data_IF_249365738000
#
_entry.id   IF_249365738000
#
_cell.length_a   1.000
_cell.length_b   1.000
_cell.length_c   1.000
_cell.angle_alpha   90.00
_cell.angle_beta   90.00
_cell.angle_gamma   90.00
#
_symmetry.space_group_name_H-M   'P 1'
#
loop_
_entity.id
_entity.type
_entity.pdbx_description
1 polymer ?
#
# COMPACT_ATOMS: atom_id res chain seq x y z
N UNK A 1 -23.51 20.03 14.70
CA UNK A 1 -22.28 19.44 14.44
C UNK A 1 -22.44 18.72 13.20
N UNK A 2 -22.03 19.39 12.52
CA UNK A 2 -21.72 18.81 11.18
C UNK A 2 -20.62 17.55 10.86
N UNK A 3 -21.07 16.34 11.23
CA UNK A 3 -20.05 15.21 11.37
C UNK A 3 -20.24 15.42 9.60
N UNK A 4 -18.50 14.93 9.35
CA UNK A 4 -17.70 14.03 9.02
C UNK A 4 -17.04 14.52 7.88
N UNK A 5 -15.77 15.08 7.01
CA UNK A 5 -15.23 15.52 6.62
C UNK A 5 -15.08 14.37 5.35
N UNK A 6 -15.28 13.04 5.29
CA UNK A 6 -15.74 12.16 4.35
C UNK A 6 -16.96 12.79 2.84
N UNK A 7 -17.67 14.16 3.64
CA UNK A 7 -18.96 14.49 2.41
C UNK A 7 -18.86 15.94 2.04
N UNK A 8 -17.47 16.60 2.56
CA UNK A 8 -16.85 17.78 1.87
C UNK A 8 -16.22 17.72 0.81
N UNK A 9 -16.32 18.72 -0.38
CA UNK A 9 -15.72 18.80 -1.36
C UNK A 9 -14.19 19.62 -1.07
N UNK A 10 -13.66 19.30 -2.25
CA UNK A 10 -12.05 19.51 -2.17
C UNK A 10 -11.51 20.40 -2.04
N UNK A 11 -12.53 22.11 -2.52
CA UNK A 11 -12.39 23.34 -2.27
C UNK A 11 -12.68 23.39 -0.82
N UNK A 12 -13.57 23.15 0.09
CA UNK A 12 -13.90 23.13 1.35
C UNK A 12 -12.79 22.49 2.67
N UNK A 13 -12.31 21.38 1.83
CA UNK A 13 -11.54 20.84 2.65
C UNK A 13 -10.07 21.32 2.59
N UNK A 14 -9.93 22.19 1.76
CA UNK A 14 -8.40 23.27 1.61
C UNK A 14 -8.57 23.88 2.22
N UNK A 15 -9.55 24.91 2.20
CA UNK A 15 -10.19 26.12 3.32
C UNK A 15 -9.54 25.24 4.56
N UNK A 16 -10.48 24.55 4.85
CA UNK A 16 -10.51 24.45 6.54
C UNK A 16 -8.88 23.64 6.98
N UNK A 17 -7.81 23.14 6.15
CA UNK A 17 -6.92 22.91 6.45
C UNK A 17 -5.87 24.42 6.49
N UNK A 18 -6.28 25.09 5.48
CA UNK A 18 -5.15 26.48 5.38
C UNK A 18 -6.13 27.69 6.29
N UNK A 19 -7.35 27.69 6.48
CA UNK A 19 -7.69 29.11 7.42
C UNK A 19 -8.19 28.59 8.30
N UNK A 20 -8.65 26.93 9.10
CA UNK A 20 -9.01 26.02 10.15
C UNK A 20 -8.20 26.50 11.37
N UNK A 21 -8.65 26.38 12.80
CA UNK A 21 -7.98 26.41 14.35
C UNK A 21 -6.79 25.23 13.50
N UNK A 22 -5.37 25.77 13.91
CA UNK A 22 -4.25 24.66 13.74
C UNK A 22 -4.67 23.43 14.84
N UNK A 23 -5.27 23.26 15.84
CA UNK A 23 -5.09 22.65 16.86
C UNK A 23 -6.43 21.38 16.57
N UNK A 24 -7.07 21.78 15.91
CA UNK A 24 -8.54 21.46 15.53
C UNK A 24 -8.16 20.49 14.25
N UNK A 25 -7.45 21.01 13.55
CA UNK A 25 -6.74 20.51 11.85
C UNK A 25 -5.88 19.56 11.80
N UNK A 26 -4.80 19.30 13.01
CA UNK A 26 -3.83 18.99 13.19
C UNK A 26 -4.53 17.29 14.23
N UNK A 27 -5.45 17.51 15.20
CA UNK A 27 -6.39 16.26 15.45
C UNK A 27 -6.65 15.64 14.98
N UNK A 28 -8.20 16.21 13.86
CA UNK A 28 -8.40 15.91 12.79
C UNK A 28 -7.33 15.01 11.85
N UNK A 29 -5.99 15.27 11.20
CA UNK A 29 -5.74 14.79 10.27
C UNK A 29 -4.93 13.69 10.99
N UNK A 30 -3.95 13.85 12.23
CA UNK A 30 -3.13 12.94 13.36
C UNK A 30 -4.09 11.93 13.86
N UNK A 31 -5.03 11.91 14.01
CA UNK A 31 -6.07 10.75 14.76
C UNK A 31 -6.33 9.94 13.69
N UNK A 32 -6.66 10.03 12.43
CA UNK A 32 -6.33 8.51 11.69
C UNK A 32 -5.26 7.95 11.06
N UNK A 33 -4.52 9.06 11.18
CA UNK A 33 -2.92 8.84 10.86
C UNK A 33 -2.65 7.30 11.76
N UNK A 34 -2.05 8.18 13.16
CA UNK A 34 -2.58 7.15 14.44
C UNK A 34 -2.96 6.07 14.66
N UNK A 35 -4.09 5.67 14.19
CA UNK A 35 -5.06 4.42 13.88
C UNK A 35 -4.52 3.83 13.07
N UNK A 36 -4.12 4.38 11.83
CA UNK A 36 -3.36 3.70 10.35
C UNK A 36 -2.52 2.94 11.15
N UNK A 37 -1.13 3.61 12.02
CA UNK A 37 -0.28 3.08 12.34
C UNK A 37 -0.18 2.07 13.68
N UNK A 38 -1.14 2.06 14.04
CA UNK A 38 -1.35 0.80 15.05
C UNK A 38 -1.98 -0.26 14.01
N UNK A 39 -3.01 -0.17 13.24
CA UNK A 39 -3.56 -1.33 12.32
C UNK A 39 -2.20 -1.63 11.75
N UNK A 40 -1.26 -0.66 10.74
CA UNK A 40 0.00 -1.38 10.37
C UNK A 40 1.16 -2.39 11.05
N UNK A 41 0.82 -1.84 12.36
CA UNK A 41 1.74 -2.59 13.27
C UNK A 41 0.99 -4.38 13.97
N UNK A 42 -0.13 -4.31 13.36
CA UNK A 42 -1.31 -5.32 13.43
C UNK A 42 -0.66 -6.13 12.46
N UNK A 43 -0.74 -6.10 11.35
CA UNK A 43 -0.33 -6.95 9.94
C UNK A 43 0.74 -8.12 10.70
N UNK A 44 2.09 -7.04 10.26
CA UNK A 44 2.97 -8.75 10.98
C UNK A 44 2.52 -9.40 11.67
N UNK A 45 2.29 -8.65 12.95
CA UNK A 45 1.55 -9.29 14.20
C UNK A 45 0.94 -10.50 13.71
N UNK A 46 -0.03 -10.21 13.03
CA UNK A 46 -1.49 -11.47 12.85
C UNK A 46 -0.48 -12.54 11.80
N UNK A 47 0.25 -12.08 10.90
CA UNK A 47 1.09 -13.06 10.15
C UNK A 47 2.10 -13.85 11.06
N UNK A 48 2.84 -13.50 11.53
CA UNK A 48 3.63 -14.19 12.73
C UNK A 48 2.58 -15.33 13.65
N UNK A 49 1.60 -14.53 14.19
CA UNK A 49 0.71 -15.64 14.84
C UNK A 49 0.21 -16.73 13.72
N UNK A 50 -0.52 -16.58 12.60
CA UNK A 50 -0.67 -17.61 11.77
C UNK A 50 0.38 -18.74 11.48
N UNK A 51 1.61 -18.25 10.89
CA UNK A 51 2.56 -18.89 10.11
C UNK A 51 3.27 -19.56 11.24
N UNK A 52 3.82 -18.89 12.58
CA UNK A 52 4.25 -20.07 13.79
C UNK A 52 3.39 -20.81 14.17
N UNK A 53 2.34 -21.29 14.43
CA UNK A 53 1.54 -21.96 15.44
C UNK A 53 0.69 -22.46 14.21
N UNK A 54 1.10 -22.46 13.01
CA UNK A 54 0.37 -23.93 12.20
C UNK A 54 0.83 -23.93 10.88
N UNK A 55 1.61 -23.07 10.16
CA UNK A 55 2.83 -24.03 8.82
C UNK A 55 4.04 -24.30 9.77
N UNK A 56 4.48 -23.86 10.75
CA UNK A 56 5.45 -24.94 11.50
C UNK A 56 7.01 -23.78 11.58
N UNK A 57 7.75 -23.94 12.44
CA UNK A 57 8.95 -23.27 12.70
C UNK A 57 9.93 -23.02 11.39
N UNK A 58 10.13 -24.17 10.64
CA UNK A 58 10.70 -24.11 9.28
C UNK A 58 10.33 -22.47 8.46
N UNK A 59 9.08 -22.82 8.31
CA UNK A 59 8.52 -21.61 7.47
C UNK A 59 8.23 -20.50 8.11
N UNK A 60 8.25 -20.45 9.16
CA UNK A 60 8.32 -19.22 10.31
C UNK A 60 9.67 -18.24 10.09
N UNK A 61 10.83 -19.48 10.25
CA UNK A 61 12.34 -18.90 10.21
C UNK A 61 12.61 -18.39 8.49
N UNK A 62 12.03 -18.81 7.67
CA UNK A 62 12.33 -18.35 6.02
C UNK A 62 11.75 -17.07 5.83
N UNK A 63 10.37 -17.13 6.55
CA UNK A 63 9.37 -15.90 6.44
C UNK A 63 10.61 -14.80 7.19
N UNK A 64 10.91 -14.91 8.17
CA UNK A 64 11.55 -13.71 9.33
C UNK A 64 13.19 -13.39 8.32
N UNK A 65 13.97 -14.35 7.72
CA UNK A 65 14.82 -14.27 7.07
C UNK A 65 14.73 -13.54 5.61
N UNK A 66 13.51 -13.58 5.08
CA UNK A 66 13.09 -12.83 3.83
C UNK A 66 12.72 -11.45 4.01
N UNK A 67 12.20 -11.47 5.45
CA UNK A 67 11.51 -9.83 6.00
C UNK A 67 12.38 -8.47 5.72
N UNK A 68 13.49 -8.38 5.62
CA UNK A 68 14.20 -7.47 5.81
C UNK A 68 14.48 -6.82 4.36
N UNK A 69 14.39 -8.20 3.09
CA UNK A 69 14.53 -7.54 1.77
C UNK A 69 13.65 -7.12 1.23
N UNK A 70 11.89 -7.87 1.61
CA UNK A 70 10.75 -7.49 1.50
C UNK A 70 10.82 -5.90 2.13
N UNK A 71 11.07 -5.62 3.20
CA UNK A 71 10.91 -4.51 3.64
C UNK A 71 11.59 -2.89 3.53
N UNK A 72 13.32 -3.79 2.29
CA UNK A 72 13.66 -3.03 1.50
C UNK A 72 12.87 -2.53 0.43
N UNK A 73 12.43 -2.98 0.12
CA UNK A 73 11.73 -3.34 -1.89
C UNK A 73 10.48 -1.69 -1.20
N UNK A 74 9.56 -2.18 0.32
CA UNK A 74 8.66 -1.67 0.50
C UNK A 74 9.06 -0.69 1.03
N UNK A 75 10.25 -0.02 1.55
CA UNK A 75 10.98 1.61 1.69
C UNK A 75 11.03 2.26 0.20
N UNK A 76 11.31 1.79 -0.86
CA UNK A 76 11.46 1.96 -2.07
C UNK A 76 9.69 2.70 -2.40
N UNK A 77 8.93 1.69 -2.09
CA UNK A 77 7.58 2.29 -3.17
C UNK A 77 6.96 3.48 -1.70
N UNK A 78 7.42 3.73 -0.64
CA UNK A 78 7.25 4.20 0.87
C UNK A 78 7.69 5.82 0.17
N UNK A 79 9.31 5.96 -0.11
CA UNK A 79 9.82 6.35 -0.90
C UNK A 79 9.53 7.95 -1.90
N UNK A 80 8.67 6.50 -2.88
CA UNK A 80 8.16 7.40 -3.99
C UNK A 80 6.78 8.00 -3.23
N UNK A 81 5.77 7.12 -2.55
CA UNK A 81 4.83 7.70 -1.99
C UNK A 81 4.90 9.26 -1.29
N UNK A 82 6.00 9.56 -0.28
CA UNK A 82 6.53 10.75 0.19
C UNK A 82 7.00 11.78 -0.58
N UNK A 83 7.42 11.45 -1.66
CA UNK A 83 7.69 12.57 -2.94
C UNK A 83 6.23 12.69 -3.77
N UNK A 84 5.90 12.11 -4.23
CA UNK A 84 4.15 11.95 -4.56
C UNK A 84 3.36 13.38 -3.55
N UNK A 85 3.37 12.43 -1.96
CA UNK A 85 2.63 13.25 -1.33
C UNK A 85 2.55 14.88 -1.41
N UNK A 86 4.25 15.38 -1.61
CA UNK A 86 4.61 16.10 -1.22
C UNK A 86 4.05 17.53 -2.44
N UNK A 87 4.02 16.49 -3.87
CA UNK A 87 4.19 17.42 -4.71
C UNK A 87 2.53 17.31 -4.87
N UNK A 88 1.75 16.57 -4.66
CA UNK A 88 0.15 16.62 -4.91
C UNK A 88 -0.05 17.62 -4.19
N UNK A 89 0.45 17.51 -2.47
CA UNK A 89 -0.03 18.83 -1.43
C UNK A 89 0.62 19.94 -1.96
N UNK A 90 1.62 20.09 -2.35
CA UNK A 90 1.79 21.84 -2.78
C UNK A 90 0.79 21.96 -4.23
N UNK A 91 0.70 21.47 -5.13
CA UNK A 91 -0.49 21.67 -6.16
C UNK A 91 -1.64 21.69 -5.17
N UNK A 92 -2.05 21.14 -4.58
CA UNK A 92 -3.71 21.12 -3.93
C UNK A 92 -3.63 22.02 -3.01
N UNK A 93 -2.90 22.47 -2.16
CA UNK A 93 -2.43 23.77 -1.76
C UNK A 93 -2.81 25.16 -2.23
N UNK A 94 -1.97 25.12 -3.39
CA UNK A 94 -2.42 26.12 -4.73
C UNK A 94 -3.83 26.23 -5.35
N UNK A 95 -4.58 25.17 -4.85
CA UNK A 95 -6.26 25.21 -5.62
C UNK A 95 -6.09 24.58 -7.04
N UNK A 96 -4.75 24.29 -7.48
CA UNK A 96 -4.92 23.80 -8.94
C UNK A 96 -5.34 22.14 -8.73
N UNK A 97 -6.70 22.01 -8.96
CA UNK A 97 -7.24 20.57 -8.78
C UNK A 97 -7.05 19.66 -10.07
N UNK A 98 -7.35 20.52 -11.54
CA UNK A 98 -6.11 19.65 -12.51
C UNK A 98 -5.32 19.43 -12.16
N UNK A 99 -4.44 19.91 -12.10
CA UNK A 99 -3.02 19.87 -12.20
C UNK A 99 -2.52 18.73 -10.62
N UNK A 100 -2.99 18.98 -9.98
CA UNK A 100 -3.79 17.12 -8.67
C UNK A 100 -3.55 16.07 -9.98
N UNK A 101 -4.83 16.13 -10.13
CA UNK A 101 -5.39 14.94 -11.13
C UNK A 101 -4.38 14.39 -11.93
N UNK A 102 -3.43 15.19 -12.63
CA UNK A 102 -2.47 14.89 -13.89
C UNK A 102 -1.54 14.66 -12.93
N UNK A 103 -1.20 15.02 -11.96
CA UNK A 103 0.22 14.32 -11.37
C UNK A 103 -0.08 13.47 -10.90
N UNK A 104 -0.96 13.08 -10.37
CA UNK A 104 -1.64 11.66 -9.33
C UNK A 104 -2.08 10.99 -10.43
N UNK A 105 -2.36 11.08 -11.57
CA UNK A 105 -2.45 10.07 -12.66
C UNK A 105 -1.28 9.32 -13.17
N UNK A 106 -0.14 10.39 -13.41
CA UNK A 106 0.75 10.40 -13.69
C UNK A 106 1.72 9.24 -12.47
N UNK A 107 1.45 9.66 -11.10
CA UNK A 107 2.45 9.02 -10.04
C UNK A 107 2.02 7.26 -10.15
N UNK A 108 0.59 7.19 -10.09
CA UNK A 108 0.07 5.52 -10.55
C UNK A 108 0.15 5.17 -11.21
N UNK A 109 0.14 5.36 -12.48
CA UNK A 109 0.97 4.77 -13.44
C UNK A 109 2.69 4.20 -13.88
N UNK A 110 3.47 5.52 -13.10
CA UNK A 110 4.75 5.36 -12.93
C UNK A 110 4.95 4.72 -11.71
N UNK A 111 4.35 4.16 -10.49
CA UNK A 111 4.38 3.43 -9.38
C UNK A 111 3.62 1.89 -9.68
N UNK A 112 2.91 1.53 -11.02
CA UNK A 112 2.38 0.53 -11.26
C UNK A 112 3.76 -0.10 -12.20
N UNK A 113 4.15 0.77 -12.98
CA UNK A 113 5.27 0.44 -13.85
C UNK A 113 6.38 0.26 -12.80
N UNK A 114 7.52 0.81 -12.30
CA UNK A 114 8.39 0.59 -11.19
C UNK A 114 8.06 -0.48 -10.36
N UNK A 115 7.15 -1.09 -10.08
CA UNK A 115 6.74 -2.14 -8.71
C UNK A 115 6.83 -3.59 -10.45
N UNK A 116 6.40 -3.33 -11.34
CA UNK A 116 6.36 -4.44 -12.26
C UNK A 116 7.48 -4.31 -12.58
N UNK A 117 9.02 -3.52 -13.16
CA UNK A 117 10.09 -3.22 -13.31
C UNK A 117 11.21 -3.95 -12.48
N UNK A 118 10.58 -3.85 -11.11
CA UNK A 118 11.49 -4.40 -9.81
C UNK A 118 11.18 -5.94 -8.99
N UNK A 119 9.90 -6.07 -9.85
CA UNK A 119 9.56 -7.35 -9.02
C UNK A 119 10.53 -9.04 -9.98
N UNK A 120 10.70 -8.20 -10.97
CA UNK A 120 11.76 -9.41 -11.54
C UNK A 120 12.97 -9.07 -11.11
N UNK A 121 13.44 -8.24 -11.03
CA UNK A 121 14.82 -7.48 -9.86
C UNK A 121 15.06 -8.72 -8.68
N UNK A 122 13.60 -8.66 -8.02
CA UNK A 122 14.00 -9.49 -6.75
C UNK A 122 13.62 -10.95 -6.79
N UNK A 123 13.14 -11.71 -7.45
CA UNK A 123 13.36 -12.64 -8.47
C UNK A 123 14.97 -13.00 -8.13
N UNK A 124 15.57 -12.18 -9.82
CA UNK A 124 17.11 -13.05 -9.91
C UNK A 124 17.92 -12.78 -8.58
N UNK A 125 17.44 -11.40 -7.63
CA UNK A 125 18.20 -11.22 -6.11
C UNK A 125 18.16 -12.65 -5.19
N UNK A 126 16.96 -13.02 -5.63
CA UNK A 126 16.40 -14.61 -4.13
C UNK A 126 17.54 -15.34 -4.36
N UNK A 127 17.87 -15.91 -5.45
CA UNK A 127 18.75 -16.87 -5.78
C UNK A 127 20.17 -16.91 -5.26
N UNK A 128 21.00 -15.85 -5.15
CA UNK A 128 22.11 -15.77 -4.48
C UNK A 128 21.84 -15.78 -2.78
N UNK A 129 20.41 -14.83 -2.48
CA UNK A 129 20.18 -15.04 -1.13
C UNK A 129 19.66 -16.15 -0.59
N UNK A 130 18.99 -17.22 -0.92
CA UNK A 130 18.60 -18.30 -1.39
C UNK A 130 20.46 -19.47 -0.41
N UNK A 131 20.67 -19.02 -1.50
CA UNK A 131 22.22 -19.88 -1.38
C UNK A 131 23.04 -19.40 -0.07
N UNK A 132 22.70 -18.69 0.62
CA UNK A 132 23.72 -18.53 1.95
C UNK A 132 23.03 -18.83 3.46
N UNK A 133 21.84 -19.28 2.81
CA UNK A 133 21.19 -19.42 4.10
C UNK A 133 20.95 -21.47 3.90
N UNK A 134 21.04 -21.78 5.35
CA UNK A 134 20.85 -23.15 5.27
C UNK A 134 20.29 -23.73 4.87
N UNK A 135 20.23 -24.87 4.21
CA UNK A 135 19.89 -25.57 3.58
C UNK A 135 18.20 -26.23 3.78
N UNK A 136 18.23 -26.05 4.92
CA UNK A 136 16.78 -26.62 5.47
C UNK A 136 15.45 -25.85 4.87
N UNK A 137 16.08 -24.26 5.30
CA UNK A 137 15.06 -23.45 4.55
C UNK A 137 15.52 -22.21 3.26
N UNK A 138 16.37 -22.93 2.63
CA UNK A 138 16.84 -22.27 1.55
C UNK A 138 15.62 -22.45 0.23
N UNK A 139 15.33 -23.35 0.34
CA UNK A 139 14.37 -23.36 -0.72
C UNK A 139 12.80 -22.83 -0.32
N UNK A 140 12.62 -22.57 0.61
CA UNK A 140 11.68 -21.94 1.00
C UNK A 140 11.57 -20.24 1.53
N UNK A 141 12.91 -19.47 1.66
CA UNK A 141 13.22 -18.58 1.46
C UNK A 141 13.49 -18.10 0.12
N UNK A 142 13.75 -19.10 -1.02
CA UNK A 142 13.65 -18.66 -2.52
C UNK A 142 12.60 -18.58 -2.88
N UNK A 143 11.34 -19.10 -2.32
CA UNK A 143 9.81 -19.44 -2.97
C UNK A 143 9.36 -18.38 -2.44
N UNK A 144 9.20 -17.99 -1.29
CA UNK A 144 8.78 -16.81 -0.36
C UNK A 144 8.87 -15.69 -1.27
N UNK A 145 9.95 -15.44 -1.46
CA UNK A 145 10.39 -14.07 -1.55
C UNK A 145 10.54 -13.53 -3.67
N UNK A 146 10.24 -15.12 -4.22
CA UNK A 146 10.01 -14.91 -5.37
C UNK A 146 8.28 -14.88 -5.51
N UNK A 147 7.51 -15.46 -4.71
CA UNK A 147 6.34 -15.05 -4.74
C UNK A 147 5.44 -13.65 -4.54
N UNK A 148 6.43 -13.25 -3.22
CA UNK A 148 6.17 -12.04 -3.03
C UNK A 148 6.64 -10.94 -4.06
N UNK A 149 7.13 -11.31 -5.22
CA UNK A 149 7.76 -10.10 -5.97
C UNK A 149 6.51 -9.74 -6.83
N UNK A 150 5.60 -10.91 -7.16
CA UNK A 150 3.73 -11.06 -7.66
C UNK A 150 3.17 -9.89 -6.41
N UNK A 151 3.45 -9.64 -5.65
CA UNK A 151 2.81 -8.93 -4.56
C UNK A 151 3.48 -7.03 -4.43
N UNK A 152 4.52 -7.13 -5.21
CA UNK A 152 5.11 -5.67 -5.12
C UNK A 152 4.08 -4.25 -6.24
N UNK A 153 3.68 -4.97 -7.28
CA UNK A 153 3.02 -3.64 -7.89
C UNK A 153 1.97 -2.87 -7.27
N UNK A 154 1.24 -3.86 -6.55
CA UNK A 154 -0.15 -4.11 -6.10
C UNK A 154 0.33 -3.32 -4.70
N UNK A 155 1.53 -3.51 -3.93
CA UNK A 155 2.24 -2.67 -3.00
C UNK A 155 2.67 -1.17 -3.05
N UNK A 156 3.41 -0.78 -4.36
CA UNK A 156 3.57 0.16 -5.20
C UNK A 156 2.54 1.17 -4.98
N UNK A 157 0.81 0.53 -5.81
CA UNK A 157 -0.07 1.58 -5.80
C UNK A 157 -0.96 1.57 -4.32
N UNK A 158 -1.14 0.96 -3.73
CA UNK A 158 -1.29 1.31 -2.65
C UNK A 158 -0.56 2.31 -1.30
N UNK A 159 0.78 2.15 -2.30
CA UNK A 159 1.38 3.54 -1.22
C UNK A 159 0.87 4.97 -2.08
N UNK A 160 1.23 4.76 -3.30
CA UNK A 160 0.54 5.97 -3.96
C UNK A 160 -0.63 6.35 -3.63
N UNK A 161 -1.83 5.87 -3.31
CA UNK A 161 -3.06 5.67 -3.16
C UNK A 161 -2.79 6.64 -2.16
N UNK A 162 -2.47 5.94 -0.68
CA UNK A 162 -2.47 6.58 0.74
C UNK A 162 -1.49 8.04 0.55
N UNK A 163 -0.23 8.30 -0.62
CA UNK A 163 -0.06 9.37 -0.91
C UNK A 163 -1.45 9.99 -1.65
N UNK A 164 -2.00 10.12 -2.42
CA UNK A 164 -2.79 10.89 -2.78
C UNK A 164 -3.67 11.00 -1.66
N UNK A 165 -4.59 10.24 -1.09
CA UNK A 165 -5.30 10.53 -0.20
C UNK A 165 -5.23 11.23 0.86
N UNK A 166 -3.88 11.37 1.49
CA UNK A 166 -3.56 11.67 2.48
C UNK A 166 -2.89 13.95 2.31
N UNK A 167 -2.60 13.59 0.71
CA UNK A 167 -2.14 15.17 0.34
C UNK A 167 -3.53 15.92 0.00
N UNK A 168 -4.48 15.09 -0.05
CA UNK A 168 -6.00 15.99 -0.78
C UNK A 168 -6.52 15.74 0.73
N UNK A 169 -6.05 15.44 2.22
CA UNK A 169 -6.89 15.95 3.04
C UNK A 169 -7.85 14.54 3.66
N UNK A 170 -7.95 13.51 3.12
CA UNK A 170 -8.52 12.66 3.40
C UNK A 170 -7.49 11.35 3.70
N UNK A 171 -7.24 11.36 4.90
CA UNK A 171 -6.28 10.26 5.72
C UNK A 171 -7.55 9.24 6.00
N UNK A 172 -8.66 9.32 6.50
CA UNK A 172 -9.50 8.62 7.01
C UNK A 172 -9.94 7.53 5.69
N UNK A 173 -9.56 7.74 4.56
CA UNK A 173 -10.20 6.93 3.31
C UNK A 173 -9.00 5.94 3.38
N UNK A 174 -7.52 6.14 3.88
CA UNK A 174 -6.17 5.63 3.86
C UNK A 174 -6.78 4.72 5.10
N UNK A 175 -7.31 4.78 6.60
CA UNK A 175 -7.53 4.82 7.46
C UNK A 175 -8.71 3.21 7.06
N UNK A 176 -9.69 3.55 6.91
CA UNK A 176 -10.78 2.58 6.02
C UNK A 176 -10.34 1.66 5.34
N UNK A 177 -9.28 1.75 4.43
CA UNK A 177 -8.30 0.94 3.36
C UNK A 177 -7.43 -0.06 4.17
N UNK A 178 -6.70 0.25 5.17
CA UNK A 178 -5.96 -0.32 5.81
C UNK A 178 -6.30 -1.53 6.93
N UNK A 179 -7.72 -1.15 7.19
CA UNK A 179 -8.67 -1.89 8.14
C UNK A 179 -8.68 -2.94 7.32
N UNK A 180 -10.05 -2.88 6.15
CA UNK A 180 -10.11 -3.71 5.26
C UNK A 180 -9.09 -4.53 4.91
N UNK A 181 -8.14 -4.10 4.37
CA UNK A 181 -6.67 -4.82 4.13
C UNK A 181 -6.20 -6.01 5.11
N UNK A 182 -6.10 -5.31 6.36
CA UNK A 182 -6.07 -6.05 7.57
C UNK A 182 -7.21 -7.53 7.87
N UNK A 183 -8.47 -7.20 7.52
CA UNK A 183 -9.75 -7.97 7.59
C UNK A 183 -9.73 -9.35 6.82
N UNK A 184 -9.06 -8.54 5.62
CA UNK A 184 -8.97 -9.31 4.44
C UNK A 184 -8.24 -10.48 4.49
N UNK A 185 -6.90 -9.78 4.94
CA UNK A 185 -5.58 -10.90 5.18
C UNK A 185 -5.59 -12.02 6.22
N UNK A 186 -6.78 -11.13 7.62
CA UNK A 186 -6.78 -12.58 8.27
C UNK A 186 -8.19 -13.74 7.78
N UNK A 187 -8.47 -13.19 6.91
CA UNK A 187 -9.37 -14.07 6.70
C UNK A 187 -8.96 -15.28 5.47
N UNK A 188 -8.01 -14.09 5.00
CA UNK A 188 -7.26 -15.51 3.77
C UNK A 188 -5.87 -15.84 4.16
N UNK A 189 -5.81 -15.45 5.64
CA UNK A 189 -4.55 -16.33 6.46
C UNK A 189 -5.40 -17.54 6.71
N UNK A 190 -6.45 -17.55 7.36
CA UNK A 190 -7.34 -18.52 7.66
C UNK A 190 -7.79 -19.71 6.53
N UNK A 191 -8.33 -19.18 5.33
CA UNK A 191 -8.52 -20.07 4.40
C UNK A 191 -6.88 -20.88 3.64
N UNK A 192 -6.17 -20.03 3.17
CA UNK A 192 -4.65 -20.44 2.59
C UNK A 192 -3.94 -21.41 3.95
N UNK A 193 -3.48 -20.91 5.22
CA UNK A 193 -2.76 -21.26 5.92
C UNK A 193 -3.45 -22.62 6.82
N UNK A 194 -4.62 -22.29 7.43
CA UNK A 194 -5.81 -23.08 8.24
C UNK A 194 -6.20 -24.22 7.61
N UNK A 195 -6.78 -23.68 6.73
CA UNK A 195 -8.11 -24.76 6.17
C UNK A 195 -7.01 -25.61 4.91
N UNK A 196 -6.44 -24.62 3.97
CA UNK A 196 -6.00 -25.61 2.85
C UNK A 196 -4.03 -26.44 3.22
N UNK A 197 -3.88 -25.54 4.45
CA UNK A 197 -2.51 -26.20 5.02
C UNK A 197 -1.32 -25.48 3.37
N UNK A 198 -1.52 -24.75 2.79
CA UNK A 198 -0.59 -24.59 1.94
C UNK A 198 1.11 -23.98 2.33
N UNK A 199 1.14 -24.04 3.85
CA UNK A 199 2.44 -23.39 4.38
C UNK A 199 2.62 -22.21 3.51
N UNK A 200 3.75 -21.69 3.32
CA UNK A 200 4.71 -20.41 3.06
C UNK A 200 4.45 -20.26 1.41
N UNK A 201 3.38 -21.00 0.75
CA UNK A 201 2.32 -20.68 -0.34
C UNK A 201 1.08 -19.75 0.07
N UNK A 202 0.59 -20.47 1.25
CA UNK A 202 -0.42 -19.69 1.78
C UNK A 202 -0.59 -18.25 2.44
N UNK A 203 0.76 -18.52 2.47
CA UNK A 203 0.94 -16.63 3.12
C UNK A 203 1.10 -15.92 2.23
N UNK A 204 1.95 -16.05 1.21
CA UNK A 204 1.71 -15.52 -0.06
C UNK A 204 0.33 -14.97 -0.89
N UNK A 205 0.03 -16.20 -1.00
CA UNK A 205 -1.28 -16.33 -1.89
C UNK A 205 -2.26 -15.14 -0.69
N UNK A 206 -2.67 -15.29 0.54
CA UNK A 206 -3.50 -14.59 1.36
C UNK A 206 -3.15 -13.16 0.92
N UNK A 207 -1.61 -13.03 1.14
CA UNK A 207 -0.92 -11.26 0.91
C UNK A 207 -1.85 -10.83 -0.60
N UNK A 208 -1.48 -11.86 -1.79
CA UNK A 208 -2.14 -11.48 -2.89
C UNK A 208 -3.14 -11.26 -3.18
N UNK A 209 -3.86 -11.99 -2.83
CA UNK A 209 -5.23 -11.93 -2.82
C UNK A 209 -5.74 -10.87 -2.42
N UNK A 210 -5.43 -10.57 -0.98
CA UNK A 210 -5.91 -9.17 0.09
C UNK A 210 -5.80 -7.68 -0.47
N UNK A 211 -4.41 -7.82 -1.37
CA UNK A 211 -3.80 -6.79 -2.10
C UNK A 211 -4.62 -6.58 -3.15
N UNK A 212 -4.84 -7.75 -4.21
CA UNK A 212 -5.52 -7.30 -5.60
C UNK A 212 -6.57 -6.96 -5.08
N UNK A 213 -7.77 -7.35 -4.07
CA UNK A 213 -8.89 -6.78 -4.10
C UNK A 213 -9.00 -5.43 -3.11
N UNK A 214 -7.84 -5.11 -2.47
CA UNK A 214 -7.64 -3.62 -2.71
C UNK A 214 -7.40 -2.92 -3.58
N UNK A 215 -6.42 -3.47 -4.62
CA UNK A 215 -6.35 -2.57 -5.21
C UNK A 215 -7.02 -2.32 -6.64
N UNK A 216 -8.25 -3.50 -6.95
CA UNK A 216 -9.57 -3.59 -7.67
C UNK A 216 -10.31 -2.61 -6.56
N UNK A 217 -10.59 -2.40 -5.67
CA UNK A 217 -11.39 -1.02 -4.68
C UNK A 217 -10.45 0.36 -5.31
N UNK A 218 -9.58 0.66 -5.01
CA UNK A 218 -9.13 1.90 -5.01
C UNK A 218 -9.15 2.08 -6.60
N UNK A 219 -9.03 1.25 -7.33
CA UNK A 219 -8.79 1.28 -8.81
C UNK A 219 -10.44 1.96 -9.53
N UNK A 220 -11.46 1.16 -8.68
CA UNK A 220 -12.76 1.87 -9.08
C UNK A 220 -13.29 2.82 -7.95
N UNK A 221 -12.28 3.27 -7.06
CA UNK A 221 -12.49 4.83 -6.27
C UNK A 221 -11.88 5.63 -7.23
N UNK A 222 -10.89 5.40 -7.22
CA UNK A 222 -9.72 6.38 -8.03
C UNK A 222 -10.54 6.73 -10.04
N UNK A 223 -10.49 5.82 -10.32
CA UNK A 223 -10.98 5.91 -11.89
C UNK A 223 -12.47 5.91 -12.10
N UNK A 224 -13.44 5.05 -11.63
CA UNK A 224 -14.92 5.02 -11.79
C UNK A 224 -15.74 5.82 -11.39
N UNK A 225 -15.56 5.85 -10.04
CA UNK A 225 -16.41 7.04 -8.87
C UNK A 225 -16.58 7.93 -9.56
N UNK A 226 -17.79 8.71 -9.62
CA UNK A 226 -17.44 9.76 -10.19
C UNK A 226 -17.58 10.88 -8.72
N UNK A 227 -16.74 11.44 -8.80
CA UNK A 227 -16.40 12.88 -8.02
C UNK A 227 -15.40 13.50 -8.28
N UNK A 228 -15.13 14.45 -7.52
CA UNK A 228 -14.00 15.78 -7.34
C UNK A 228 -12.50 14.98 -8.13
N UNK A 229 -12.16 13.91 -7.27
CA UNK A 229 -11.20 13.30 -7.19
C UNK A 229 -11.04 12.45 -8.24
N UNK A 230 -11.57 11.97 -9.37
CA UNK A 230 -12.07 11.22 -10.62
C UNK A 230 -10.88 11.73 -11.29
N UNK A 231 -9.97 10.43 -11.26
CA UNK A 231 -8.72 10.35 -12.51
C UNK A 231 -9.46 10.14 -13.73
N UNK A 232 -8.33 10.67 -15.32
CA UNK A 232 -8.78 10.11 -16.13
C UNK A 232 -7.12 9.44 -16.65
N UNK A 233 -7.74 8.49 -17.46
CA UNK A 233 -6.43 8.33 -18.82
C UNK A 233 -6.58 8.43 -19.91
N UNK A 234 -8.08 9.13 -20.27
CA UNK A 234 -7.79 9.73 -21.62
C UNK A 234 -7.09 11.05 -21.57
N UNK A 235 -6.26 10.72 -22.77
CA UNK A 235 -4.92 11.81 -23.33
C UNK A 235 -4.11 11.51 -22.17
N UNK A 236 -3.88 10.71 -21.39
CA UNK A 236 -2.40 10.81 -20.58
C UNK A 236 -1.30 10.36 -21.85
N UNK A 237 -0.14 11.13 -21.46
CA UNK A 237 1.05 11.51 -21.58
C UNK A 237 1.81 11.23 -20.70
N UNK A 238 2.89 10.53 -20.10
CA UNK A 238 4.03 10.57 -19.74
C UNK A 238 5.06 12.18 -19.74
N UNK A 239 4.59 12.62 -18.56
CA UNK A 239 5.72 14.00 -18.45
C UNK A 239 7.05 13.67 -17.96
N UNK A 240 8.12 13.58 -18.26
CA UNK A 240 9.58 13.17 -18.24
C UNK A 240 9.96 14.30 -17.10
N UNK A 241 9.25 15.60 -16.87
CA UNK A 241 9.87 16.72 -16.18
C UNK A 241 9.12 16.47 -14.91
N UNK A 242 8.05 15.68 -14.66
CA UNK A 242 7.44 15.41 -13.31
C UNK A 242 8.17 14.06 -12.10
N UNK A 243 9.00 13.41 -13.10
CA UNK A 243 9.74 12.12 -12.65
C UNK A 243 10.97 12.39 -13.20
#
# INVERSE_FOLDING_TARGET
MKTGILKTGAAERRELILNGSIVRTLMMLSFPTLMMSVVQSLMPLSDGLFINNVAGTLVASAVTYSEPIINMMTALAQGLSVAAMAIIGQTFGQGNFKRVKHISTQTVVFAFCLGLCIAPLLVLIAFPISGHVDQEISHNVWLYIALYAMVLPFSFLESIYNAIMNATGRPEATFIRMVLMLVLKIIFNVVFIVWLRLGIVGCVMASLCANMLICIWMFYELFIQKGENQLTLKGFRFDGVLI
#
